data_IF_193959312985
#
_entry.id   IF_193959312985
#
_cell.length_a   1.000
_cell.length_b   1.000
_cell.length_c   1.000
_cell.angle_alpha   90.00
_cell.angle_beta   90.00
_cell.angle_gamma   90.00
#
_symmetry.space_group_name_H-M   'P 1'
#
loop_
_entity.id
_entity.type
_entity.pdbx_description
1 polymer ?
#
# COMPACT_ATOMS: atom_id res chain seq x y z
N UNK A 1 -47.53 -30.82 59.07
CA UNK A 1 -47.40 -29.12 59.81
C UNK A 1 -46.29 -28.32 58.39
N UNK A 2 -46.60 -27.37 58.16
CA UNK A 2 -47.81 -26.53 57.75
C UNK A 2 -47.44 -26.15 56.15
N UNK A 3 -48.59 -26.14 55.00
CA UNK A 3 -49.66 -25.64 55.26
C UNK A 3 -48.83 -24.11 54.60
N UNK A 4 -49.11 -23.80 52.81
CA UNK A 4 -49.01 -22.84 52.29
C UNK A 4 -50.58 -22.31 52.57
N UNK A 5 -50.30 -20.61 52.86
CA UNK A 5 -51.56 -19.54 52.74
C UNK A 5 -51.72 -18.76 51.98
N UNK A 6 -52.43 -18.72 51.51
CA UNK A 6 -52.90 -18.32 50.30
C UNK A 6 -53.19 -16.34 50.74
N UNK A 7 -52.48 -15.48 49.72
CA UNK A 7 -52.98 -13.99 49.86
C UNK A 7 -53.79 -13.91 48.68
N UNK A 8 -54.60 -13.10 49.18
CA UNK A 8 -55.96 -12.66 48.99
C UNK A 8 -55.42 -11.52 47.88
N UNK A 9 -56.20 -10.83 46.63
CA UNK A 9 -56.32 -9.82 45.81
C UNK A 9 -56.65 -8.74 46.96
N UNK A 10 -56.47 -8.02 47.45
CA UNK A 10 -56.38 -6.41 47.42
C UNK A 10 -56.86 -5.32 46.31
N UNK A 11 -58.45 -5.18 45.91
CA UNK A 11 -58.70 -3.95 44.68
C UNK A 11 -58.74 -2.59 45.65
N UNK A 12 -57.82 -2.18 44.54
CA UNK A 12 -58.16 -0.28 44.93
C UNK A 12 -59.09 0.13 44.33
N UNK A 13 -60.42 1.29 45.44
CA UNK A 13 -61.04 1.81 45.57
C UNK A 13 -60.65 3.22 44.25
N UNK A 14 -60.76 3.45 43.33
CA UNK A 14 -61.03 4.67 42.19
C UNK A 14 -61.72 5.97 43.07
N UNK A 15 -61.31 7.13 44.08
CA UNK A 15 -61.89 8.33 43.91
C UNK A 15 -61.55 9.06 42.71
N UNK A 16 -62.14 9.98 42.11
CA UNK A 16 -62.25 10.66 40.87
C UNK A 16 -62.18 12.07 41.98
N UNK A 17 -61.03 12.61 41.46
CA UNK A 17 -61.16 13.56 41.85
C UNK A 17 -61.21 14.69 40.79
N UNK A 18 -61.94 15.92 41.12
CA UNK A 18 -62.07 17.16 39.81
C UNK A 18 -60.78 17.70 39.46
N UNK A 19 -61.00 17.81 38.40
CA UNK A 19 -59.52 18.45 37.52
C UNK A 19 -59.84 19.46 37.65
N UNK A 20 -58.77 20.34 37.92
CA UNK A 20 -57.97 21.93 38.34
C UNK A 20 -58.00 22.95 36.56
N UNK A 21 -58.67 24.37 36.71
CA UNK A 21 -58.30 24.98 35.55
C UNK A 21 -56.91 24.55 34.67
N UNK A 22 -56.21 24.37 35.29
CA UNK A 22 -54.55 24.48 34.82
C UNK A 22 -54.68 22.70 34.12
N UNK A 23 -55.41 21.99 34.63
CA UNK A 23 -55.24 20.74 33.98
C UNK A 23 -56.64 20.44 32.58
N UNK A 24 -57.39 21.70 32.27
CA UNK A 24 -58.18 21.50 31.25
C UNK A 24 -57.35 22.35 30.31
N UNK A 25 -56.50 23.16 30.48
CA UNK A 25 -55.96 24.34 29.49
C UNK A 25 -54.82 23.13 28.79
N UNK A 26 -54.31 22.32 29.82
CA UNK A 26 -53.02 21.38 29.27
C UNK A 26 -53.35 20.22 28.72
N UNK A 27 -54.94 19.79 28.78
CA UNK A 27 -55.67 18.78 28.21
C UNK A 27 -55.85 19.55 26.72
N UNK A 28 -56.68 20.50 26.79
CA UNK A 28 -56.93 21.22 25.32
C UNK A 28 -55.57 21.84 24.59
N UNK A 29 -54.71 21.85 25.13
CA UNK A 29 -53.79 22.06 24.00
C UNK A 29 -53.14 21.22 23.52
N UNK A 30 -53.37 19.68 24.21
CA UNK A 30 -53.00 18.49 24.02
C UNK A 30 -53.86 18.12 22.56
N UNK A 31 -55.07 18.06 22.98
CA UNK A 31 -56.09 17.78 21.77
C UNK A 31 -56.32 18.43 20.21
N UNK A 32 -55.89 19.69 20.33
CA UNK A 32 -55.56 20.36 19.77
C UNK A 32 -54.41 20.15 18.55
N UNK A 33 -52.91 19.86 18.78
CA UNK A 33 -52.02 19.99 18.50
C UNK A 33 -51.73 21.30 18.28
N UNK A 34 -51.82 22.31 18.66
CA UNK A 34 -51.52 23.61 18.81
C UNK A 34 -49.87 23.46 19.47
N UNK A 35 -48.90 23.67 19.05
CA UNK A 35 -47.24 23.52 19.63
C UNK A 35 -47.20 24.97 20.32
N UNK A 36 -46.84 24.40 21.65
CA UNK A 36 -46.67 25.35 22.73
C UNK A 36 -45.69 26.77 21.97
N UNK A 37 -45.18 26.20 20.69
CA UNK A 37 -44.75 27.17 20.07
C UNK A 37 -45.55 28.82 19.48
N UNK A 38 -47.11 28.08 19.20
CA UNK A 38 -47.96 29.18 18.44
C UNK A 38 -48.49 30.01 19.79
N UNK A 39 -48.59 29.29 21.17
CA UNK A 39 -49.02 29.94 21.94
C UNK A 39 -48.17 30.99 22.39
N UNK A 40 -46.95 30.30 22.51
CA UNK A 40 -45.97 31.54 23.12
C UNK A 40 -45.82 32.66 21.72
N UNK A 41 -45.78 32.28 20.75
CA UNK A 41 -45.87 33.48 19.40
C UNK A 41 -46.86 34.21 19.51
N UNK A 42 -48.30 34.05 19.97
CA UNK A 42 -49.32 34.50 19.81
C UNK A 42 -49.07 35.54 21.31
N UNK A 43 -48.71 34.60 22.51
CA UNK A 43 -47.84 36.06 23.37
C UNK A 43 -46.87 37.12 23.05
N UNK A 44 -45.64 36.74 22.48
CA UNK A 44 -45.24 37.83 22.31
C UNK A 44 -45.68 38.73 21.27
N UNK A 45 -46.49 38.22 20.44
CA UNK A 45 -47.08 39.02 19.51
C UNK A 45 -48.32 39.86 20.14
N UNK A 46 -48.84 39.80 20.93
CA UNK A 46 -49.37 40.40 22.11
C UNK A 46 -48.96 41.34 22.63
N UNK A 47 -47.55 40.42 23.38
CA UNK A 47 -47.01 41.63 23.59
C UNK A 47 -46.36 42.90 23.24
N UNK A 48 -45.98 42.70 22.14
CA UNK A 48 -45.51 43.60 21.17
C UNK A 48 -46.30 44.58 20.19
N UNK A 49 -47.91 43.75 19.76
CA UNK A 49 -49.14 44.59 19.45
C UNK A 49 -49.62 45.83 20.86
N UNK A 50 -49.41 45.10 21.84
CA UNK A 50 -49.54 46.53 23.60
C UNK A 50 -48.69 46.64 23.99
N UNK A 51 -47.50 46.96 23.47
CA UNK A 51 -46.28 46.88 24.00
C UNK A 51 -46.04 48.74 24.39
N UNK A 52 -46.56 49.29 23.22
CA UNK A 52 -46.69 51.10 23.94
C UNK A 52 -47.65 50.97 24.95
N UNK A 53 -48.66 50.67 25.31
CA UNK A 53 -49.51 50.39 25.93
C UNK A 53 -49.23 50.45 27.49
N UNK A 54 -48.24 48.75 27.49
CA UNK A 54 -47.74 48.52 28.85
C UNK A 54 -46.84 49.26 28.83
N UNK A 55 -45.58 49.18 27.83
CA UNK A 55 -44.71 50.61 28.32
C UNK A 55 -44.64 52.18 28.83
N UNK A 56 -46.34 52.49 28.07
CA UNK A 56 -46.55 53.45 29.06
C UNK A 56 -47.33 54.10 30.71
N UNK A 57 -47.99 52.65 31.00
CA UNK A 57 -48.02 52.08 32.06
C UNK A 57 -47.27 52.04 33.11
N UNK A 58 -45.82 51.63 32.10
CA UNK A 58 -44.89 50.99 33.35
C UNK A 58 -43.65 52.40 33.91
N UNK A 59 -43.83 53.32 32.49
CA UNK A 59 -43.55 54.41 32.58
C UNK A 59 -44.06 55.27 33.61
N UNK A 60 -44.87 55.41 33.37
CA UNK A 60 -45.65 55.90 34.35
C UNK A 60 -46.30 56.11 35.63
N UNK A 61 -45.56 54.16 36.66
CA UNK A 61 -45.53 53.82 37.16
C UNK A 61 -43.90 54.35 37.96
N UNK A 62 -42.79 54.84 37.01
CA UNK A 62 -41.20 54.92 37.32
C UNK A 62 -41.05 56.63 37.46
N UNK A 63 -41.85 57.01 36.36
CA UNK A 63 -41.66 58.77 36.58
C UNK A 63 -43.04 59.05 37.02
N UNK A 64 -42.88 59.73 38.08
CA UNK A 64 -44.22 60.94 38.60
C UNK A 64 -44.37 61.83 38.38
N UNK A 65 -44.37 61.88 36.34
CA UNK A 65 -44.92 63.13 35.88
C UNK A 65 -46.39 62.31 35.38
N UNK A 66 -47.41 63.14 35.95
CA UNK A 66 -48.47 63.10 34.99
C UNK A 66 -48.60 63.21 33.35
N UNK A 67 -48.77 62.48 33.01
CA UNK A 67 -48.11 61.96 31.36
C UNK A 67 -49.65 62.51 30.53
N UNK A 68 -49.71 63.62 30.80
CA UNK A 68 -50.97 63.42 29.35
C UNK A 68 -50.93 63.24 27.80
N UNK A 69 -51.77 62.27 27.77
CA UNK A 69 -51.42 61.50 26.87
C UNK A 69 -52.16 61.98 24.95
N UNK A 70 -51.83 62.88 25.02
CA UNK A 70 -51.78 63.29 23.38
C UNK A 70 -50.51 64.17 23.32
N UNK A 71 -49.56 64.79 23.77
CA UNK A 71 -48.77 66.22 23.86
C UNK A 71 -47.19 65.66 23.83
N UNK A 72 -47.14 64.33 24.63
CA UNK A 72 -45.59 64.01 25.07
C UNK A 72 -45.37 62.38 24.21
N UNK A 73 -46.10 62.23 22.88
CA UNK A 73 -45.89 60.85 22.23
C UNK A 73 -44.35 60.73 22.07
N UNK A 74 -43.93 61.87 21.53
CA UNK A 74 -42.55 62.42 21.07
C UNK A 74 -41.68 61.73 21.59
N UNK A 75 -41.77 62.14 23.06
CA UNK A 75 -40.48 61.16 24.04
C UNK A 75 -40.34 60.32 24.26
N UNK A 76 -41.85 59.53 24.28
CA UNK A 76 -42.10 57.87 24.28
C UNK A 76 -41.82 57.09 23.17
N UNK A 77 -41.46 57.87 22.37
CA UNK A 77 -41.17 57.56 20.72
C UNK A 77 -39.57 57.64 20.89
N UNK A 78 -39.07 58.80 21.54
CA UNK A 78 -37.46 59.06 21.68
C UNK A 78 -36.61 57.75 22.18
N UNK A 79 -37.84 57.46 23.67
CA UNK A 79 -37.06 56.25 24.56
C UNK A 79 -37.08 55.00 24.18
N UNK A 80 -38.26 54.37 23.34
CA UNK A 80 -38.42 53.64 22.43
C UNK A 80 -37.40 53.25 21.22
N UNK A 81 -36.91 54.41 20.41
CA UNK A 81 -35.98 54.36 19.58
C UNK A 81 -34.79 53.98 20.29
N UNK A 82 -34.63 54.90 21.34
CA UNK A 82 -33.33 54.89 22.15
C UNK A 82 -32.97 53.16 22.41
N UNK A 83 -34.59 52.41 23.22
CA UNK A 83 -34.02 50.95 23.60
C UNK A 83 -33.62 50.50 22.17
N UNK A 84 -34.12 50.36 21.64
CA UNK A 84 -34.67 49.64 20.18
C UNK A 84 -32.89 49.80 19.69
N UNK A 85 -32.46 50.58 19.47
CA UNK A 85 -31.21 50.91 19.15
C UNK A 85 -29.67 50.43 19.92
N UNK A 86 -30.06 50.41 21.22
CA UNK A 86 -29.28 49.82 22.33
C UNK A 86 -29.81 47.96 22.01
N UNK A 87 -30.39 47.44 22.10
CA UNK A 87 -30.87 46.19 21.38
C UNK A 87 -30.51 45.97 19.76
N UNK A 88 -30.58 46.41 18.95
CA UNK A 88 -29.46 46.77 18.10
C UNK A 88 -28.05 46.26 17.54
N UNK A 89 -27.75 47.42 18.55
CA UNK A 89 -25.97 47.14 19.24
C UNK A 89 -25.76 46.01 19.69
N UNK A 90 -26.52 45.38 21.03
CA UNK A 90 -26.72 44.27 21.33
C UNK A 90 -26.54 43.20 20.44
N UNK A 91 -27.77 43.28 19.41
CA UNK A 91 -27.36 42.12 18.69
C UNK A 91 -26.56 42.48 17.39
N UNK A 92 -25.75 43.30 16.90
CA UNK A 92 -24.79 43.25 16.22
C UNK A 92 -23.27 43.19 17.48
N UNK A 93 -23.25 43.15 18.77
CA UNK A 93 -21.87 42.76 19.14
C UNK A 93 -22.08 41.17 19.11
N UNK A 94 -23.09 40.46 19.53
CA UNK A 94 -23.37 39.05 19.44
C UNK A 94 -22.99 38.66 18.02
N UNK A 95 -23.88 39.11 16.99
CA UNK A 95 -23.15 38.65 15.32
C UNK A 95 -21.62 38.92 15.45
N UNK A 96 -21.17 40.46 15.84
CA UNK A 96 -19.51 40.20 15.65
C UNK A 96 -18.77 39.07 16.55
N UNK A 97 -18.91 38.94 17.63
CA UNK A 97 -18.63 37.79 18.30
C UNK A 97 -18.44 36.23 17.53
N UNK A 98 -19.85 35.70 17.33
CA UNK A 98 -20.32 34.81 16.34
C UNK A 98 -19.31 34.90 15.12
N UNK A 99 -19.31 35.80 14.55
CA UNK A 99 -18.64 35.39 13.06
C UNK A 99 -16.99 35.90 13.33
N UNK A 100 -16.62 36.48 14.32
CA UNK A 100 -15.37 36.11 15.04
C UNK A 100 -14.64 34.63 15.19
N UNK A 101 -15.67 33.67 16.50
CA UNK A 101 -15.37 32.45 16.20
C UNK A 101 -15.84 31.55 15.50
N UNK A 102 -16.21 32.33 13.86
CA UNK A 102 -16.19 31.45 12.88
C UNK A 102 -15.34 31.13 12.49
N UNK A 103 -14.66 32.48 12.38
CA UNK A 103 -13.47 32.72 11.52
C UNK A 103 -12.05 31.94 12.23
N UNK A 104 -12.24 31.59 13.21
CA UNK A 104 -11.75 30.99 13.93
C UNK A 104 -11.81 29.72 13.36
N UNK A 105 -12.49 28.82 13.77
CA UNK A 105 -13.33 27.77 13.52
C UNK A 105 -12.81 27.42 11.91
N UNK A 106 -13.17 27.56 10.91
CA UNK A 106 -12.74 27.81 9.96
C UNK A 106 -11.18 27.98 9.73
N UNK A 107 -10.80 28.51 10.13
CA UNK A 107 -8.94 28.23 9.78
C UNK A 107 -8.69 26.76 10.78
N UNK A 108 -9.45 26.20 11.55
CA UNK A 108 -8.92 25.15 12.65
C UNK A 108 -9.50 23.90 11.23
N UNK A 109 -10.64 24.28 10.80
CA UNK A 109 -11.13 23.00 9.74
C UNK A 109 -9.82 23.30 8.48
N UNK A 110 -9.61 24.24 8.12
CA UNK A 110 -8.68 24.07 6.73
C UNK A 110 -7.09 23.64 7.56
N UNK A 111 -7.21 23.75 8.41
CA UNK A 111 -5.35 23.08 9.31
C UNK A 111 -5.73 21.53 9.44
N UNK A 112 -7.11 21.91 9.61
CA UNK A 112 -7.66 19.72 9.96
C UNK A 112 -7.58 18.87 8.51
N UNK A 113 -8.43 19.83 7.59
CA UNK A 113 -8.58 19.38 6.50
C UNK A 113 -6.91 19.18 5.48
N UNK A 114 -6.39 19.99 5.89
CA UNK A 114 -4.84 20.03 5.23
C UNK A 114 -3.86 18.92 5.20
N UNK A 115 -4.02 18.56 6.86
CA UNK A 115 -3.50 17.54 7.89
C UNK A 115 -4.01 16.30 7.11
N UNK A 116 -5.44 16.30 7.28
CA UNK A 116 -5.87 14.96 6.59
C UNK A 116 -5.90 14.91 5.42
N UNK A 117 -5.96 15.46 4.45
CA UNK A 117 -5.33 14.69 2.79
C UNK A 117 -3.95 14.41 2.61
N UNK A 118 -3.24 15.34 3.65
CA UNK A 118 -1.28 15.07 3.60
C UNK A 118 -1.40 13.28 4.41
N UNK A 119 -1.96 13.54 5.53
CA UNK A 119 -2.36 12.02 5.71
C UNK A 119 -2.47 10.88 4.82
N UNK A 120 -3.95 10.99 3.96
CA UNK A 120 -4.57 10.67 3.30
C UNK A 120 -3.36 10.27 2.00
N UNK A 121 -2.57 11.01 1.78
CA UNK A 121 -2.04 11.30 0.34
C UNK A 121 -0.87 9.82 0.59
N UNK A 122 -0.24 10.35 2.25
CA UNK A 122 0.84 8.98 2.50
C UNK A 122 0.47 7.88 2.66
N UNK A 123 -1.14 7.23 3.26
CA UNK A 123 -1.10 6.09 3.34
C UNK A 123 -1.70 5.64 2.22
N UNK A 124 -1.93 6.56 1.10
CA UNK A 124 -2.40 6.10 -0.39
C UNK A 124 -1.01 5.72 -0.72
N UNK A 125 0.27 6.52 -0.77
CA UNK A 125 1.47 6.00 -1.19
C UNK A 125 1.65 4.74 -0.76
N UNK A 126 2.01 4.66 0.51
CA UNK A 126 2.23 3.57 1.64
C UNK A 126 1.57 2.00 0.67
N UNK A 127 0.33 2.35 0.82
CA UNK A 127 -0.45 1.36 -0.06
C UNK A 127 -0.09 0.74 -1.08
N UNK A 128 -0.03 1.95 -1.73
CA UNK A 128 0.21 1.73 -3.01
C UNK A 128 2.03 1.26 -3.22
N UNK A 129 2.62 1.32 -2.78
CA UNK A 129 4.46 0.61 -2.52
C UNK A 129 4.00 -0.77 -2.29
N UNK A 130 3.57 -1.03 -0.71
CA UNK A 130 3.01 -2.37 -0.17
C UNK A 130 2.50 -3.26 -1.26
N UNK A 131 1.21 -2.72 -2.04
CA UNK A 131 0.67 -3.74 -3.01
C UNK A 131 1.24 -4.13 -3.92
N UNK A 132 2.21 -3.12 -4.36
CA UNK A 132 3.42 -3.15 -5.74
C UNK A 132 4.26 -4.29 -5.18
N UNK A 133 5.11 -3.99 -4.39
CA UNK A 133 5.79 -5.01 -3.57
C UNK A 133 5.35 -6.63 -3.40
N UNK A 134 4.01 -7.04 -2.75
CA UNK A 134 3.51 -7.64 -2.93
C UNK A 134 2.82 -8.79 -4.27
N UNK A 135 2.66 -7.58 -5.50
CA UNK A 135 2.23 -8.01 -6.81
C UNK A 135 3.46 -8.42 -7.28
N UNK A 136 4.90 -7.88 -7.13
CA UNK A 136 6.28 -8.13 -7.26
C UNK A 136 6.56 -9.63 -6.50
N UNK A 137 6.65 -9.69 -5.45
CA UNK A 137 6.80 -10.92 -4.36
C UNK A 137 5.87 -12.29 -5.11
N UNK A 138 4.50 -11.75 -5.51
CA UNK A 138 3.66 -12.60 -6.28
C UNK A 138 4.15 -13.56 -8.13
N UNK A 139 4.72 -12.44 -8.71
CA UNK A 139 5.08 -12.27 -9.56
C UNK A 139 6.44 -13.44 -9.70
N UNK A 140 7.51 -12.89 -8.46
CA UNK A 140 8.54 -13.23 -8.66
C UNK A 140 8.62 -14.89 -8.11
N UNK A 141 7.97 -15.25 -6.73
CA UNK A 141 7.57 -16.93 -6.57
C UNK A 141 6.58 -17.07 -7.94
N UNK A 142 5.96 -17.14 -8.75
CA UNK A 142 5.61 -17.22 -9.44
C UNK A 142 6.51 -17.81 -10.96
N UNK A 143 7.28 -17.02 -11.20
CA UNK A 143 8.30 -17.37 -11.92
C UNK A 143 9.05 -18.41 -11.86
N UNK A 144 9.60 -17.88 -10.59
CA UNK A 144 10.95 -19.53 -9.65
C UNK A 144 9.89 -20.20 -10.29
N UNK A 145 8.77 -21.11 -9.51
CA UNK A 145 7.91 -22.06 -9.84
C UNK A 145 7.76 -22.50 -11.26
N UNK A 146 7.51 -21.62 -12.37
CA UNK A 146 7.34 -21.94 -13.60
C UNK A 146 8.81 -22.86 -14.10
N UNK A 147 9.69 -21.72 -13.60
CA UNK A 147 11.55 -22.14 -14.13
C UNK A 147 11.36 -23.81 -13.75
N UNK A 148 11.18 -23.75 -12.25
CA UNK A 148 11.19 -25.27 -11.85
C UNK A 148 10.42 -26.32 -12.44
N UNK A 149 8.76 -25.88 -13.25
CA UNK A 149 8.35 -27.18 -13.55
C UNK A 149 8.87 -26.70 -15.31
N UNK A 150 9.18 -26.05 -15.29
CA UNK A 150 9.72 -25.83 -16.82
C UNK A 150 11.55 -26.88 -17.02
N UNK A 151 12.04 -26.73 -15.84
CA UNK A 151 13.55 -27.80 -15.77
C UNK A 151 12.82 -29.31 -15.78
N UNK A 152 11.88 -29.17 -15.03
CA UNK A 152 11.10 -30.77 -14.79
C UNK A 152 10.98 -31.04 -16.28
N UNK A 153 10.48 -30.36 -17.33
CA UNK A 153 10.47 -30.63 -18.23
C UNK A 153 11.50 -30.64 -19.54
N UNK A 154 12.37 -30.46 -19.27
CA UNK A 154 13.64 -30.60 -20.52
C UNK A 154 14.39 -31.67 -20.53
N UNK A 155 13.16 -33.01 -19.89
CA UNK A 155 13.63 -34.10 -20.36
C UNK A 155 13.89 -34.67 -21.65
N UNK A 156 15.14 -35.43 -22.09
CA UNK A 156 14.68 -35.72 -23.42
C UNK A 156 15.11 -37.21 -23.68
N UNK A 157 14.50 -37.36 -24.67
CA UNK A 157 14.29 -39.00 -25.08
C UNK A 157 15.69 -39.49 -25.93
N UNK A 158 16.48 -40.23 -25.51
CA UNK A 158 17.62 -40.91 -25.90
C UNK A 158 18.00 -42.52 -26.55
N UNK A 159 18.72 -42.38 -27.33
CA UNK A 159 19.00 -44.00 -27.53
C UNK A 159 18.31 -45.46 -26.47
N UNK A 160 18.86 -45.21 -25.28
CA UNK A 160 19.19 -45.85 -24.13
C UNK A 160 17.60 -45.42 -22.86
N UNK A 161 17.31 -44.41 -22.94
CA UNK A 161 15.79 -44.39 -22.48
C UNK A 161 15.60 -42.88 -22.62
N UNK A 162 15.04 -42.27 -21.46
CA UNK A 162 15.06 -40.74 -21.21
C UNK A 162 15.80 -40.52 -20.22
N UNK A 163 16.63 -39.32 -20.51
CA UNK A 163 17.21 -38.59 -19.47
C UNK A 163 16.73 -37.58 -18.87
N UNK A 164 16.51 -37.73 -17.34
CA UNK A 164 16.30 -36.72 -17.03
C UNK A 164 16.78 -35.29 -16.50
N UNK A 165 16.25 -34.23 -16.36
CA UNK A 165 16.91 -33.07 -16.37
C UNK A 165 18.22 -32.97 -15.81
N UNK A 166 18.27 -33.19 -14.52
CA UNK A 166 19.50 -33.89 -13.46
C UNK A 166 20.79 -33.96 -13.67
N UNK A 167 20.49 -35.38 -14.71
CA UNK A 167 21.74 -36.05 -15.20
C UNK A 167 22.17 -35.14 -16.75
N UNK A 168 21.21 -34.93 -17.87
CA UNK A 168 21.33 -33.77 -18.92
C UNK A 168 22.02 -32.91 -18.50
N UNK A 169 22.20 -32.41 -17.11
CA UNK A 169 23.00 -30.85 -16.86
C UNK A 169 24.38 -31.37 -16.19
N UNK A 170 24.08 -32.51 -15.41
CA UNK A 170 25.26 -33.76 -14.88
C UNK A 170 26.22 -33.83 -15.75
N UNK A 171 25.99 -34.29 -17.28
CA UNK A 171 26.55 -34.78 -18.37
C UNK A 171 26.81 -33.51 -18.90
N UNK A 172 26.53 -32.51 -19.11
CA UNK A 172 26.93 -31.01 -19.96
C UNK A 172 28.10 -30.88 -18.59
N UNK A 173 27.99 -30.34 -17.33
CA UNK A 173 28.90 -30.27 -16.10
C UNK A 173 30.48 -30.65 -16.49
N UNK A 174 29.99 -32.05 -16.63
CA UNK A 174 31.05 -33.19 -17.17
C UNK A 174 32.03 -33.00 -18.49
N UNK A 175 31.16 -33.48 -18.97
CA UNK A 175 31.76 -32.96 -20.73
C UNK A 175 32.55 -31.07 -20.62
N UNK A 176 31.96 -30.39 -19.63
CA UNK A 176 32.62 -29.08 -19.99
C UNK A 176 34.00 -29.06 -19.04
N UNK A 177 34.09 -29.68 -18.35
CA UNK A 177 35.28 -30.06 -17.04
C UNK A 177 36.04 -30.75 -18.00
N UNK A 178 35.96 -31.97 -18.62
CA UNK A 178 36.88 -32.76 -19.29
C UNK A 178 37.24 -31.73 -20.76
N UNK A 179 36.42 -30.48 -21.28
CA UNK A 179 36.52 -30.08 -22.49
C UNK A 179 37.83 -28.69 -21.76
N UNK A 180 37.80 -28.39 -20.81
CA UNK A 180 38.81 -27.57 -19.95
C UNK A 180 40.08 -28.10 -19.85
N UNK A 181 39.84 -29.61 -18.91
CA UNK A 181 41.41 -29.76 -18.79
C UNK A 181 41.82 -30.29 -20.03
N UNK A 182 41.57 -29.99 -21.21
CA UNK A 182 42.18 -31.61 -22.17
C UNK A 182 42.27 -30.31 -23.02
N UNK A 183 40.87 -29.95 -23.85
CA UNK A 183 41.15 -29.56 -25.50
C UNK A 183 41.38 -28.11 -25.36
N UNK A 184 40.72 -27.39 -24.02
CA UNK A 184 40.76 -25.99 -23.93
C UNK A 184 41.78 -25.35 -22.40
N UNK A 185 42.68 -26.53 -22.59
CA UNK A 185 43.79 -25.96 -21.66
C UNK A 185 44.83 -25.09 -21.98
N UNK A 186 45.44 -24.94 -23.19
CA UNK A 186 45.75 -23.86 -23.84
C UNK A 186 44.32 -23.40 -24.91
N UNK A 187 44.10 -21.79 -24.07
CA UNK A 187 43.12 -21.03 -24.49
C UNK A 187 43.55 -20.47 -26.03
N UNK A 188 44.64 -20.05 -26.54
CA UNK A 188 45.39 -19.11 -27.26
C UNK A 188 44.39 -19.12 -28.07
N UNK A 189 44.64 -19.85 -28.76
CA UNK A 189 43.58 -20.42 -30.55
C UNK A 189 41.78 -20.91 -30.07
N UNK A 190 41.58 -21.19 -28.89
CA UNK A 190 40.17 -21.16 -28.54
C UNK A 190 39.23 -19.99 -29.03
N UNK A 191 38.25 -20.22 -30.03
CA UNK A 191 37.58 -19.25 -30.40
C UNK A 191 36.01 -19.52 -30.51
N UNK A 192 35.29 -18.78 -29.36
CA UNK A 192 33.89 -18.37 -29.35
C UNK A 192 33.06 -19.57 -30.14
N UNK A 193 32.72 -19.05 -31.41
CA UNK A 193 32.76 -20.04 -32.28
C UNK A 193 32.85 -21.62 -32.06
N UNK A 194 33.91 -21.83 -31.57
CA UNK A 194 34.20 -23.47 -31.43
C UNK A 194 33.68 -23.94 -30.17
N UNK A 195 33.47 -22.96 -29.22
CA UNK A 195 32.28 -23.17 -27.83
C UNK A 195 31.15 -23.49 -28.37
N UNK A 196 30.72 -22.86 -28.96
CA UNK A 196 29.14 -22.85 -29.81
C UNK A 196 29.00 -24.32 -30.03
N UNK A 197 29.88 -24.67 -31.05
CA UNK A 197 29.97 -26.19 -31.87
C UNK A 197 29.94 -27.23 -30.92
N UNK A 198 30.99 -27.49 -30.45
CA UNK A 198 31.39 -27.84 -28.76
C UNK A 198 30.03 -28.34 -28.23
N UNK A 199 29.52 -26.84 -27.49
CA UNK A 199 28.31 -27.50 -27.00
C UNK A 199 27.08 -27.81 -27.68
N UNK A 200 26.60 -27.59 -28.79
CA UNK A 200 25.65 -28.44 -29.97
C UNK A 200 26.08 -29.67 -30.45
N UNK A 201 27.57 -29.76 -30.72
CA UNK A 201 27.58 -30.87 -30.96
C UNK A 201 26.72 -32.15 -29.72
N UNK A 202 28.12 -31.81 -28.59
CA UNK A 202 28.10 -32.56 -27.05
C UNK A 202 26.39 -32.84 -27.11
N UNK A 203 25.20 -31.46 -26.92
CA UNK A 203 24.38 -31.83 -26.60
C UNK A 203 23.13 -32.37 -27.36
N UNK A 204 23.31 -31.98 -28.92
CA UNK A 204 22.57 -33.00 -30.13
C UNK A 204 23.03 -34.63 -29.65
N UNK A 205 24.33 -34.86 -29.55
CA UNK A 205 24.62 -36.44 -29.48
C UNK A 205 24.11 -36.71 -28.20
N UNK A 206 23.62 -36.38 -27.01
CA UNK A 206 23.16 -37.22 -26.05
C UNK A 206 21.87 -36.68 -25.67
N UNK A 207 20.90 -35.89 -26.62
CA UNK A 207 19.60 -35.37 -26.59
C UNK A 207 19.13 -36.25 -28.34
N UNK A 208 19.57 -36.40 -28.64
CA UNK A 208 18.96 -36.96 -30.30
C UNK A 208 18.60 -36.02 -31.04
N UNK A 209 19.31 -34.33 -31.17
CA UNK A 209 19.24 -33.36 -31.68
C UNK A 209 18.21 -32.34 -31.28
N UNK A 210 17.38 -32.78 -29.97
CA UNK A 210 16.48 -31.86 -29.70
C UNK A 210 17.34 -30.66 -28.45
N UNK A 211 18.09 -31.03 -27.92
CA UNK A 211 18.80 -31.08 -26.86
C UNK A 211 18.51 -29.28 -26.54
N UNK A 212 19.54 -28.36 -27.45
CA UNK A 212 19.55 -27.27 -27.35
C UNK A 212 18.68 -26.25 -27.62
N UNK A 213 17.66 -26.61 -28.32
CA UNK A 213 16.54 -25.46 -28.56
C UNK A 213 15.46 -25.80 -26.96
N UNK A 214 15.55 -26.58 -26.56
CA UNK A 214 15.28 -26.64 -24.85
C UNK A 214 15.56 -26.51 -23.83
N UNK A 215 16.99 -26.48 -23.81
CA UNK A 215 17.81 -25.58 -23.11
C UNK A 215 17.77 -24.10 -22.84
N UNK A 216 18.13 -23.71 -24.35
CA UNK A 216 18.05 -22.07 -24.73
C UNK A 216 16.42 -21.54 -24.17
N UNK A 217 15.31 -22.05 -24.55
CA UNK A 217 14.27 -21.78 -24.50
C UNK A 217 14.27 -21.53 -22.62
N UNK A 218 14.64 -22.32 -21.88
CA UNK A 218 14.81 -22.88 -20.60
C UNK A 218 15.85 -22.18 -20.27
N UNK A 219 16.65 -21.20 -20.48
CA UNK A 219 17.51 -20.32 -19.82
C UNK A 219 17.33 -18.49 -20.00
N UNK A 220 16.08 -18.99 -21.31
CA UNK A 220 15.49 -17.38 -21.50
C UNK A 220 14.47 -17.33 -20.21
N UNK A 221 14.13 -18.05 -19.29
CA UNK A 221 13.40 -18.01 -18.04
C UNK A 221 13.99 -16.99 -17.25
N UNK A 222 15.49 -17.66 -17.04
CA UNK A 222 16.06 -16.65 -15.84
C UNK A 222 16.55 -14.96 -17.09
N UNK A 223 16.66 -15.10 -17.81
CA UNK A 223 16.42 -13.37 -18.35
C UNK A 223 15.38 -12.81 -18.11
N UNK A 224 13.71 -13.19 -17.96
CA UNK A 224 12.62 -13.16 -17.17
C UNK A 224 12.41 -12.59 -16.06
N UNK A 225 12.81 -13.49 -14.90
CA UNK A 225 13.22 -13.34 -13.57
C UNK A 225 13.95 -12.41 -13.29
N UNK A 226 15.45 -12.05 -14.43
CA UNK A 226 16.44 -10.65 -13.56
C UNK A 226 15.59 -9.54 -14.01
N UNK A 227 14.44 -9.88 -15.23
CA UNK A 227 14.23 -8.36 -15.97
C UNK A 227 13.30 -7.91 -15.22
N UNK A 228 12.21 -8.76 -14.31
CA UNK A 228 11.47 -8.49 -13.15
C UNK A 228 11.99 -7.73 -12.04
N UNK A 229 13.43 -8.51 -11.69
CA UNK A 229 14.38 -7.81 -10.44
C UNK A 229 14.98 -6.53 -10.66
N UNK A 230 15.24 -6.27 -11.52
CA UNK A 230 16.05 -4.81 -12.09
C UNK A 230 15.06 -3.85 -12.46
N UNK A 231 13.80 -4.47 -12.73
CA UNK A 231 12.50 -3.41 -13.04
C UNK A 231 12.40 -2.70 -11.87
N UNK A 232 12.09 -3.56 -11.00
CA UNK A 232 11.87 -2.63 -9.79
C UNK A 232 12.26 -1.76 -8.44
N UNK A 233 11.44 -1.09 -8.15
CA UNK A 233 12.76 -0.27 -7.09
C UNK A 233 12.60 -0.66 -5.97
N UNK A 234 13.80 -1.96 -5.86
CA UNK A 234 14.20 -2.52 -4.64
C UNK A 234 15.26 -1.73 -4.05
N UNK A 235 15.58 -1.83 -2.67
CA UNK A 235 16.74 -1.58 -2.27
C UNK A 235 18.28 -2.39 -2.53
N UNK A 236 18.90 -2.39 -2.42
CA UNK A 236 20.78 -3.09 -2.81
C UNK A 236 20.23 -4.39 -2.08
N UNK A 237 19.99 -4.79 -0.56
CA UNK A 237 19.80 -5.24 0.29
C UNK A 237 19.12 -6.54 -0.15
N UNK A 238 17.26 -5.80 -0.89
CA UNK A 238 16.38 -6.68 -1.13
C UNK A 238 16.59 -7.31 -2.67
N UNK A 239 17.07 -6.82 -3.82
CA UNK A 239 17.73 -6.93 -5.22
C UNK A 239 18.80 -7.72 -4.98
N UNK A 240 20.00 -7.84 -3.82
CA UNK A 240 20.75 -9.02 -3.45
C UNK A 240 20.10 -10.06 -2.94
N UNK A 241 19.09 -10.29 -1.77
CA UNK A 241 17.92 -11.13 -1.63
C UNK A 241 17.98 -12.26 -2.79
N UNK A 242 17.19 -11.11 -3.89
CA UNK A 242 16.14 -11.91 -5.02
C UNK A 242 17.43 -13.00 -5.86
N UNK A 243 18.35 -11.82 -5.95
CA UNK A 243 19.58 -12.66 -6.72
C UNK A 243 19.54 -13.91 -6.11
N UNK A 244 20.66 -13.82 -5.13
CA UNK A 244 20.67 -14.95 -4.47
C UNK A 244 19.86 -16.30 -4.53
N UNK A 245 18.79 -15.93 -4.47
CA UNK A 245 17.25 -16.88 -4.16
C UNK A 245 17.33 -17.88 -5.26
N UNK A 246 17.29 -17.02 -6.46
CA UNK A 246 17.58 -17.12 -7.93
C UNK A 246 18.82 -17.91 -7.97
N UNK A 247 19.56 -17.61 -8.02
CA UNK A 247 21.36 -18.19 -8.08
C UNK A 247 21.23 -19.94 -6.60
N UNK A 248 20.66 -19.67 -5.51
CA UNK A 248 20.29 -20.82 -4.94
C UNK A 248 19.24 -22.09 -5.53
N UNK A 249 18.33 -21.27 -6.62
CA UNK A 249 17.51 -22.25 -6.82
C UNK A 249 17.98 -23.18 -8.29
N UNK A 250 19.38 -22.70 -8.53
CA UNK A 250 20.05 -23.65 -9.60
C UNK A 250 21.07 -24.88 -9.08
N UNK A 251 20.73 -26.01 -10.17
CA UNK A 251 21.87 -27.03 -9.71
C UNK A 251 23.46 -26.89 -9.90
N UNK A 252 24.16 -27.32 -9.69
CA UNK A 252 25.39 -26.61 -10.03
C UNK A 252 25.64 -26.77 -11.44
N UNK A 253 25.16 -28.18 -12.22
CA UNK A 253 25.21 -28.97 -13.41
C UNK A 253 24.07 -27.54 -14.07
N UNK A 254 23.24 -27.09 -13.28
CA UNK A 254 22.52 -26.02 -14.73
C UNK A 254 23.74 -24.62 -14.35
N UNK A 255 24.00 -24.21 -13.46
CA UNK A 255 24.94 -23.10 -13.36
C UNK A 255 26.17 -23.28 -14.56
N UNK A 256 26.34 -24.54 -14.49
CA UNK A 256 27.71 -24.89 -15.58
C UNK A 256 27.14 -24.83 -16.89
N UNK A 257 25.72 -25.40 -17.11
CA UNK A 257 25.68 -25.08 -18.59
C UNK A 257 25.14 -23.71 -19.08
N UNK A 258 24.82 -22.81 -17.54
CA UNK A 258 25.00 -21.00 -18.66
C UNK A 258 25.83 -20.64 -18.38
N UNK A 259 26.69 -20.90 -17.76
CA UNK A 259 28.67 -20.55 -18.15
C UNK A 259 29.04 -20.86 -19.59
N UNK A 260 28.51 -22.13 -20.02
CA UNK A 260 29.12 -22.63 -21.32
C UNK A 260 28.06 -22.28 -22.48
N UNK A 261 27.23 -21.72 -21.75
CA UNK A 261 26.07 -20.52 -23.10
C UNK A 261 26.52 -19.68 -22.86
N UNK A 262 26.88 -18.73 -22.11
CA UNK A 262 27.44 -17.45 -21.63
C UNK A 262 28.34 -17.09 -22.33
N UNK A 263 29.46 -18.48 -22.20
CA UNK A 263 30.51 -18.32 -23.30
C UNK A 263 30.48 -18.75 -24.11
N UNK A 264 29.75 -19.19 -25.13
CA UNK A 264 29.59 -19.93 -26.61
C UNK A 264 29.24 -19.12 -27.55
N UNK A 265 28.15 -18.43 -26.94
CA UNK A 265 26.80 -17.67 -28.17
C UNK A 265 26.99 -16.24 -28.17
N UNK A 266 26.16 -15.38 -28.82
CA UNK A 266 26.15 -13.94 -28.73
C UNK A 266 24.22 -13.95 -28.25
N UNK A 267 24.26 -15.02 -27.38
CA UNK A 267 23.00 -15.09 -26.70
C UNK A 267 22.98 -13.80 -25.91
N UNK A 268 22.11 -13.60 -25.65
CA UNK A 268 21.20 -12.23 -25.17
C UNK A 268 21.12 -12.41 -23.47
N UNK A 269 22.66 -12.37 -22.95
CA UNK A 269 23.60 -12.56 -21.77
C UNK A 269 23.59 -11.22 -20.88
N UNK A 270 22.65 -10.21 -21.35
CA UNK A 270 22.87 -9.08 -21.01
C UNK A 270 21.99 -8.67 -19.62
N UNK A 271 21.52 -9.89 -19.51
CA UNK A 271 20.49 -9.70 -18.34
C UNK A 271 21.71 -10.07 -17.55
N UNK A 272 22.55 -10.92 -17.45
CA UNK A 272 23.77 -11.99 -16.83
C UNK A 272 24.59 -10.29 -16.13
N UNK A 273 24.72 -9.41 -16.97
CA UNK A 273 25.63 -8.44 -16.45
C UNK A 273 25.52 -8.01 -14.86
N UNK A 274 26.65 -8.26 -14.03
CA UNK A 274 26.55 -8.23 -12.87
C UNK A 274 25.26 -9.13 -11.84
N UNK A 275 24.94 -9.61 -12.41
CA UNK A 275 24.04 -10.84 -11.78
C UNK A 275 24.52 -11.07 -10.49
N UNK A 276 25.85 -11.68 -10.77
CA UNK A 276 26.68 -12.47 -9.67
C UNK A 276 25.77 -14.08 -9.88
N UNK A 277 24.93 -13.89 -10.52
CA UNK A 277 24.82 -15.27 -10.46
C UNK A 277 25.29 -16.91 -10.12
N UNK A 278 26.23 -16.83 -10.35
CA UNK A 278 27.63 -18.14 -10.28
C UNK A 278 27.56 -17.57 -8.59
N UNK A 279 27.20 -18.90 -8.05
CA UNK A 279 27.55 -19.16 -6.66
C UNK A 279 28.35 -20.12 -6.02
N UNK A 280 28.95 -20.94 -6.67
CA UNK A 280 29.65 -21.77 -6.86
C UNK A 280 30.53 -21.76 -6.88
N UNK A 281 31.49 -22.64 -5.90
CA UNK A 281 33.13 -22.49 -6.07
C UNK A 281 33.22 -23.65 -7.52
N UNK A 282 34.19 -22.67 -8.32
CA UNK A 282 34.74 -23.80 -9.47
C UNK A 282 36.13 -23.71 -9.08
N UNK A 283 37.12 -25.05 -9.86
CA UNK A 283 37.96 -25.99 -9.89
C UNK A 283 38.74 -24.27 -11.03
N UNK A 284 40.11 -24.22 -10.39
CA UNK A 284 40.98 -23.58 -11.12
C UNK A 284 41.49 -23.82 -11.85
N UNK A 285 40.99 -24.73 -12.66
CA UNK A 285 41.45 -25.12 -14.10
C UNK A 285 39.93 -24.16 -14.92
N UNK A 286 39.03 -24.00 -14.05
CA UNK A 286 38.13 -22.81 -15.03
C UNK A 286 38.46 -21.51 -14.87
N UNK A 287 39.04 -20.79 -14.21
CA UNK A 287 39.35 -19.68 -14.19
C UNK A 287 40.30 -19.04 -15.36
N UNK A 288 40.79 -20.01 -15.92
CA UNK A 288 41.59 -19.50 -17.14
C UNK A 288 40.84 -19.43 -18.75
N UNK A 289 39.41 -20.41 -18.26
CA UNK A 289 38.45 -20.38 -19.02
C UNK A 289 37.08 -19.02 -18.72
N UNK A 290 37.19 -18.75 -18.20
CA UNK A 290 36.32 -17.81 -17.42
C UNK A 290 36.91 -16.16 -17.76
N UNK A 291 38.38 -16.26 -17.25
CA UNK A 291 39.08 -14.48 -17.84
C UNK A 291 39.15 -14.19 -19.07
N UNK A 292 38.80 -15.48 -20.11
CA UNK A 292 38.99 -15.27 -21.40
C UNK A 292 37.46 -15.13 -22.09
N UNK A 293 36.79 -15.49 -21.53
CA UNK A 293 35.13 -15.84 -22.44
C UNK A 293 34.21 -15.04 -21.23
N UNK A 294 34.41 -14.90 -20.10
CA UNK A 294 33.31 -14.39 -19.09
C UNK A 294 33.58 -12.85 -18.86
N UNK A 295 32.30 -12.24 -18.00
CA UNK A 295 32.70 -11.25 -17.20
C UNK A 295 33.04 -11.43 -15.33
N UNK A 296 33.77 -11.67 -14.67
CA UNK A 296 33.90 -11.30 -13.16
C UNK A 296 32.27 -10.81 -12.42
N UNK A 297 31.65 -10.04 -12.78
CA UNK A 297 30.72 -9.30 -12.54
C UNK A 297 29.43 -10.76 -12.54
N UNK A 298 29.46 -12.01 -13.42
CA UNK A 298 28.66 -13.03 -13.29
C UNK A 298 28.86 -13.40 -12.12
N UNK A 299 29.92 -13.80 -11.30
CA UNK A 299 30.03 -14.53 -10.47
C UNK A 299 30.28 -13.80 -8.85
N UNK A 300 29.65 -14.51 -8.21
CA UNK A 300 29.51 -14.19 -6.94
C UNK A 300 30.25 -14.97 -5.41
N UNK A 301 30.58 -16.23 -5.78
CA UNK A 301 31.54 -16.71 -4.59
C UNK A 301 33.09 -16.89 -4.31
N UNK A 302 33.16 -15.97 -3.12
CA UNK A 302 34.10 -15.25 -2.98
C UNK A 302 36.03 -16.04 -2.70
N UNK A 303 35.60 -16.89 -2.93
CA UNK A 303 37.08 -18.29 -3.06
C UNK A 303 37.11 -18.11 -4.61
N UNK A 304 36.37 -17.97 -5.35
CA UNK A 304 36.17 -18.61 -7.25
C UNK A 304 36.94 -16.83 -7.10
N UNK A 305 36.54 -15.90 -7.09
CA UNK A 305 37.33 -14.44 -7.40
C UNK A 305 38.19 -14.29 -6.66
N UNK A 306 38.63 -14.40 -5.29
CA UNK A 306 39.66 -14.68 -5.07
C UNK A 306 41.12 -15.23 -5.74
N UNK A 307 40.80 -16.50 -6.17
CA UNK A 307 41.43 -17.45 -6.84
C UNK A 307 41.59 -16.83 -8.59
N UNK A 308 40.58 -16.40 -9.00
CA UNK A 308 40.84 -15.49 -10.04
C UNK A 308 41.29 -14.21 -10.11
N UNK A 309 41.43 -13.18 -9.24
CA UNK A 309 42.25 -12.22 -8.77
C UNK A 309 43.53 -12.99 -8.87
N UNK A 310 44.10 -13.81 -8.00
CA UNK A 310 45.60 -14.21 -8.13
C UNK A 310 45.94 -14.50 -9.78
N UNK A 311 44.68 -15.60 -9.95
CA UNK A 311 45.38 -15.68 -11.86
C UNK A 311 45.53 -14.46 -12.68
N UNK A 312 44.88 -13.56 -12.56
CA UNK A 312 44.81 -12.15 -13.26
C UNK A 312 46.25 -11.58 -12.79
N UNK A 313 47.07 -11.54 -11.86
CA UNK A 313 48.36 -11.01 -10.80
C UNK A 313 49.46 -11.68 -11.24
N UNK A 314 49.31 -13.50 -11.63
CA UNK A 314 50.66 -14.07 -12.30
C UNK A 314 50.66 -13.92 -13.87
N UNK A 315 49.18 -13.76 -14.48
CA UNK A 315 49.36 -13.64 -15.81
C UNK A 315 50.29 -11.90 -16.59
N UNK A 316 49.63 -11.02 -15.53
CA UNK A 316 50.45 -10.00 -15.35
C UNK A 316 51.08 -9.45 -13.94
N UNK A 317 52.42 -9.41 -13.96
CA UNK A 317 53.06 -9.62 -13.11
C UNK A 317 53.48 -7.97 -13.22
N UNK A 318 52.98 -7.38 -12.26
CA UNK A 318 53.17 -5.73 -12.09
C UNK A 318 55.08 -5.45 -12.13
#
# INVERSE_FOLDING_TARGET
>A
MPISLNKIPQKPIKLTKEKTFSQKIKDFCIENKFSGFFLFSLIVLTVWLFFPVIFSLFFSFILDTQYNYPDNLGGIGDIYGSLNTLFSLLTLLVVLYSNDQQIETNKEILRASNLQLNLARRNHKDQMSESRRAIFNDMFYSLLNYKSEKFKQLSVVTKNGTLNPTDLTSAIYKEFLRLVDTKWSNLDNVKQINLEKEFEYFVNKISNGKGCEKLYTYFYLYESIYKLINSEKLTDSDEHFYKDLVSNSMEVGEQVTLIWIAASSDYHCDFLKNSGIFTFDMTETVVGFADKFLEESLFSHPNFLETWTEYKKNKNPA
#
